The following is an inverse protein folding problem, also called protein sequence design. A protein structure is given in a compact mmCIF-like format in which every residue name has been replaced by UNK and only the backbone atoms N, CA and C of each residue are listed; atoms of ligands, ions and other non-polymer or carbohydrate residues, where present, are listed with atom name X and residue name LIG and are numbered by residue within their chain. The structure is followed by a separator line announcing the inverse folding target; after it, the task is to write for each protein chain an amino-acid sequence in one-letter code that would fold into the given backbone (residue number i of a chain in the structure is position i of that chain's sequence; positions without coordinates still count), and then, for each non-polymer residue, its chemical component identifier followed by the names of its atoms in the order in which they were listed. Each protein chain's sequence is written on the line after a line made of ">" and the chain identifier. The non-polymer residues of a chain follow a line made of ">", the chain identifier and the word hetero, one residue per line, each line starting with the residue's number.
data_IF_230582188853
#
_entry.id   IF_230582188853
#
_cell.length_a   1.000
_cell.length_b   1.000
_cell.length_c   1.000
_cell.angle_alpha   90.00
_cell.angle_beta   90.00
_cell.angle_gamma   90.00
#
_symmetry.space_group_name_H-M   'P 1'
#
loop_
_entity.id
_entity.type
_entity.pdbx_description
1 polymer ?
#
# COMPACT_ATOMS: atom_id res chain seq x y z
N UNK A 1 3.81 18.04 -3.02
CA UNK A 1 2.19 17.89 -4.00
C UNK A 1 2.18 16.69 -5.06
N UNK A 2 1.74 15.64 -4.69
CA UNK A 2 1.44 14.63 -6.20
C UNK A 2 0.48 15.31 -7.05
N UNK A 3 0.98 15.48 -7.92
CA UNK A 3 -0.10 16.73 -8.57
C UNK A 3 -1.36 16.03 -9.73
N UNK A 4 -3.17 16.08 -9.18
CA UNK A 4 -3.75 15.76 -9.27
C UNK A 4 -4.30 15.78 -11.15
N UNK A 5 -3.26 15.07 -11.63
CA UNK A 5 -3.87 14.64 -13.14
C UNK A 5 -4.60 13.54 -12.80
N UNK A 6 -5.49 13.22 -13.53
CA UNK A 6 -6.52 12.27 -13.26
C UNK A 6 -5.96 10.99 -14.02
N UNK A 7 -6.11 9.89 -13.45
CA UNK A 7 -5.83 9.06 -13.74
C UNK A 7 -6.36 8.14 -14.59
N UNK A 8 -5.07 7.66 -15.78
CA UNK A 8 -6.22 7.05 -16.67
C UNK A 8 -6.41 5.75 -16.35
N UNK A 9 -6.46 4.47 -18.05
CA UNK A 9 -7.15 3.28 -17.09
C UNK A 9 -5.99 2.43 -16.83
N UNK A 10 -6.65 2.28 -15.53
CA UNK A 10 -5.90 0.85 -14.65
C UNK A 10 -5.28 -0.17 -14.81
N UNK A 11 -4.99 -1.24 -14.89
CA UNK A 11 -4.35 -2.82 -14.79
C UNK A 11 -4.41 -3.21 -13.59
N UNK A 12 -5.47 -4.32 -12.77
CA UNK A 12 -5.30 -4.88 -11.55
C UNK A 12 -4.50 -5.86 -11.72
N UNK A 13 -3.67 -5.49 -10.74
CA UNK A 13 -2.34 -6.55 -10.03
C UNK A 13 -2.99 -8.11 -9.89
N UNK A 14 -3.12 -7.04 -8.36
CA UNK A 14 -4.38 -7.97 -7.57
C UNK A 14 -5.28 -7.57 -6.61
N UNK A 15 -5.65 -8.01 -6.07
CA UNK A 15 -7.14 -8.09 -5.76
C UNK A 15 -7.61 -9.37 -4.39
N UNK A 16 -7.57 -8.79 -3.00
CA UNK A 16 -8.37 -9.83 -2.10
C UNK A 16 -9.68 -8.61 -1.62
N UNK A 17 -10.41 -9.35 -0.59
CA UNK A 17 -11.02 -8.98 0.42
C UNK A 17 -10.95 -7.56 1.15
N UNK A 18 -9.58 -7.39 1.38
CA UNK A 18 -8.52 -6.00 2.02
C UNK A 18 -8.64 -5.51 1.20
N UNK A 19 -8.02 -5.32 0.33
CA UNK A 19 -7.33 -4.80 -0.51
C UNK A 19 -7.17 -4.62 -1.85
N UNK A 20 -7.46 -4.04 -2.73
CA UNK A 20 -7.02 -3.79 -4.48
C UNK A 20 -5.75 -3.32 -4.84
N UNK A 21 -4.98 -3.58 -5.34
CA UNK A 21 -3.96 -3.03 -6.50
C UNK A 21 -4.06 -2.72 -7.50
N UNK A 22 -3.85 -1.92 -8.17
CA UNK A 22 -3.90 -1.45 -9.73
C UNK A 22 -2.78 -0.72 -9.94
N UNK A 23 -2.15 -0.75 -11.09
CA UNK A 23 -1.07 -0.10 -12.07
C UNK A 23 -2.09 1.12 -12.83
N UNK A 24 -1.49 2.28 -12.27
CA UNK A 24 -2.34 3.36 -13.90
C UNK A 24 -1.20 3.84 -14.56
N UNK A 25 -1.44 3.72 -15.94
CA UNK A 25 -0.92 4.30 -17.19
C UNK A 25 -0.33 5.46 -17.04
N UNK A 26 -0.38 6.10 -15.98
CA UNK A 26 0.77 7.47 -15.22
C UNK A 26 1.41 7.22 -15.07
N UNK A 27 1.87 5.90 -14.67
CA UNK A 27 3.19 5.30 -14.10
C UNK A 27 3.55 5.13 -12.36
N UNK A 28 2.28 4.75 -11.89
CA UNK A 28 1.89 5.11 -10.29
C UNK A 28 0.85 3.22 -9.75
N UNK A 29 1.35 2.97 -9.01
CA UNK A 29 0.24 2.16 -8.64
C UNK A 29 -0.45 2.50 -7.26
N UNK A 30 -1.63 1.99 -7.63
CA UNK A 30 -2.58 2.58 -6.30
C UNK A 30 -3.34 1.24 -5.59
N UNK A 31 -3.07 1.66 -4.23
CA UNK A 31 -3.55 0.25 -3.11
C UNK A 31 -5.32 0.86 -2.66
N UNK A 32 -5.91 0.54 -3.07
CA UNK A 32 -7.15 1.00 -2.48
C UNK A 32 -7.31 -0.25 -1.20
N UNK A 33 -7.55 0.56 0.08
CA UNK A 33 -7.77 -0.49 0.96
C UNK A 33 -9.35 -0.63 1.28
N UNK A 34 -10.06 -1.50 0.89
CA UNK A 34 -11.70 -2.28 0.32
C UNK A 34 -12.32 -1.20 2.06
N UNK A 35 -12.14 -1.91 2.80
CA UNK A 35 -12.41 -1.61 4.55
C UNK A 35 -12.71 -0.05 4.66
N UNK A 36 -11.35 0.85 5.19
CA UNK A 36 -11.68 2.09 5.44
C UNK A 36 -11.70 2.53 4.07
N UNK A 37 -11.92 2.52 2.54
CA UNK A 37 -12.38 3.08 1.17
C UNK A 37 -11.14 4.21 1.10
N UNK A 38 -10.02 3.90 1.37
CA UNK A 38 -8.79 4.68 1.43
C UNK A 38 -7.89 4.15 -0.01
N UNK A 39 -7.30 5.08 -0.67
CA UNK A 39 -6.81 5.02 -1.48
C UNK A 39 -5.56 5.23 -1.44
N UNK A 40 -4.17 5.08 -1.08
CA UNK A 40 -2.79 5.47 -1.89
C UNK A 40 -2.50 4.98 -2.75
N UNK A 41 -1.80 6.27 -3.35
CA UNK A 41 -1.36 6.44 -5.07
C UNK A 41 0.57 6.36 -4.73
N UNK A 42 1.08 5.72 -4.60
CA UNK A 42 2.73 5.69 -5.08
C UNK A 42 3.32 5.26 -6.34
N UNK A 43 4.89 5.80 -6.63
CA UNK A 43 5.62 4.92 -7.09
C UNK A 43 5.61 3.71 -7.16
N UNK A 44 6.28 2.92 -8.26
CA UNK A 44 5.86 1.35 -8.14
C UNK A 44 7.55 0.71 -7.27
N UNK A 45 8.37 2.01 -6.95
CA UNK A 45 9.82 1.80 -5.82
C UNK A 45 9.15 2.11 -4.46
N UNK A 46 8.08 2.83 -4.50
CA UNK A 46 7.81 3.26 -2.96
C UNK A 46 6.90 1.89 -2.98
N UNK A 47 6.07 1.70 -3.60
CA UNK A 47 5.34 0.81 -3.46
C UNK A 47 5.82 -0.56 -2.90
N UNK A 48 6.69 -1.03 -3.28
CA UNK A 48 8.30 -2.43 -3.00
C UNK A 48 8.79 -1.72 -1.41
N UNK A 49 9.11 -0.34 -1.28
CA UNK A 49 9.45 -0.56 -0.08
C UNK A 49 8.13 -0.49 1.08
N UNK A 50 7.27 -0.10 1.24
CA UNK A 50 6.03 -0.36 1.72
C UNK A 50 5.92 -1.77 1.57
N UNK A 51 5.63 -2.23 0.50
CA UNK A 51 4.99 -3.86 0.77
C UNK A 51 6.10 -4.35 1.43
N UNK A 52 7.55 -4.25 1.24
CA UNK A 52 8.47 -5.26 2.37
C UNK A 52 8.22 -5.15 3.62
N UNK A 53 8.27 -3.60 4.18
CA UNK A 53 7.62 -3.06 5.42
C UNK A 53 6.65 -3.59 5.93
N UNK A 54 5.56 -3.64 5.33
CA UNK A 54 4.38 -4.22 5.65
C UNK A 54 3.97 -5.91 6.01
N UNK A 55 5.05 -6.64 5.10
CA UNK A 55 5.35 -8.06 4.84
C UNK A 55 5.84 -8.29 6.27
N UNK A 56 7.28 -7.72 6.20
CA UNK A 56 7.88 -8.15 7.43
C UNK A 56 7.20 -7.27 9.18
N UNK A 57 6.37 -6.65 8.79
CA UNK A 57 5.27 -6.29 10.09
C UNK A 57 4.55 -7.11 10.53
N UNK A 58 3.61 -7.70 9.32
CA UNK A 58 2.87 -8.94 9.20
C UNK A 58 3.46 -10.44 10.11
N UNK A 59 4.74 -10.67 9.58
CA UNK A 59 5.51 -11.23 10.02
C UNK A 59 5.38 -11.58 11.89
N UNK A 60 5.88 -10.08 12.07
CA UNK A 60 6.05 -9.72 13.48
C UNK A 60 5.16 -9.75 13.89
N UNK A 61 3.64 -9.90 13.84
CA UNK A 61 2.50 -9.38 14.23
C UNK A 61 2.15 -10.93 14.93
N UNK A 62 2.52 -11.92 14.31
CA UNK A 62 2.33 -13.33 14.72
C UNK A 62 3.82 -14.24 15.98
N UNK A 63 4.50 -13.16 16.07
CA UNK A 63 5.56 -12.84 16.86
C UNK A 63 4.95 -12.34 18.61
N UNK A 64 5.67 -13.06 19.81
CA UNK A 64 4.53 -12.56 21.04
C UNK A 64 5.18 -11.10 21.04
N UNK A 65 4.14 -10.04 21.85
CA UNK A 65 4.19 -8.92 21.87
C UNK A 65 5.31 -8.13 22.54
N UNK A 66 6.35 -8.90 23.17
CA UNK A 66 7.52 -8.27 23.80
C UNK A 66 8.41 -6.83 23.12
N UNK A 67 8.23 -6.52 21.67
CA UNK A 67 8.62 -5.54 20.85
C UNK A 67 8.34 -4.18 21.00
N UNK A 68 9.47 -3.72 21.90
CA UNK A 68 8.98 -2.39 21.49
C UNK A 68 7.98 -1.20 21.63
N UNK A 69 7.58 -0.54 22.16
CA UNK A 69 6.93 1.02 22.17
C UNK A 69 7.84 2.02 21.16
N UNK A 70 7.78 1.87 20.35
CA UNK A 70 7.78 3.06 19.25
C UNK A 70 6.29 4.36 18.90
N UNK A 71 6.43 4.91 19.97
CA UNK A 71 5.76 6.40 19.44
C UNK A 71 5.96 6.63 17.83
N UNK A 72 5.07 7.13 17.41
CA UNK A 72 5.07 8.14 15.99
C UNK A 72 4.43 8.94 16.51
N UNK A 73 5.48 9.98 15.80
CA UNK A 73 5.00 11.24 16.20
C UNK A 73 5.23 12.25 15.07
#
# INVERSE_FOLDING_TARGET
>A
MASSKKCGPHTELASNDATRVTRCGCGTVHITLLGPGVTVRMSAEAFRGVTSGLKAAAERLDDDPRFGTTSIN
#
